data_IF_853377618686
#
_entry.id   IF_853377618686
#
_cell.length_a   1.000
_cell.length_b   1.000
_cell.length_c   1.000
_cell.angle_alpha   90.00
_cell.angle_beta   90.00
_cell.angle_gamma   90.00
#
_symmetry.space_group_name_H-M   'P 1'
#
loop_
_entity.id
_entity.type
_entity.pdbx_description
1 polymer ?
#
# COMPACT_ATOMS: atom_id res chain seq x y z
N UNK A 1 -14.57 -50.71 35.23
CA UNK A 1 -15.82 -50.06 34.30
C UNK A 1 -15.31 -50.15 32.87
N UNK A 2 -16.84 -50.46 31.93
CA UNK A 2 -16.44 -50.95 30.26
C UNK A 2 -16.80 -49.98 29.58
N UNK A 3 -15.88 -49.05 29.20
CA UNK A 3 -16.22 -48.11 28.27
C UNK A 3 -16.95 -48.55 26.98
N UNK A 4 -17.86 -47.94 26.96
CA UNK A 4 -18.67 -48.49 26.03
C UNK A 4 -18.31 -47.44 24.27
N UNK A 5 -18.79 -48.98 23.74
CA UNK A 5 -18.58 -48.50 22.15
C UNK A 5 -18.57 -46.98 21.66
N UNK A 6 -19.78 -46.11 22.00
CA UNK A 6 -20.05 -44.87 21.66
C UNK A 6 -18.69 -43.73 22.07
N UNK A 7 -18.45 -44.14 23.10
CA UNK A 7 -17.12 -43.24 23.63
C UNK A 7 -16.41 -43.44 22.50
N UNK A 8 -15.56 -44.54 22.14
CA UNK A 8 -14.30 -44.57 20.64
C UNK A 8 -15.03 -43.78 19.71
N UNK A 9 -16.50 -44.04 19.14
CA UNK A 9 -16.81 -43.03 18.13
C UNK A 9 -16.81 -41.82 18.31
N UNK A 10 -17.26 -41.23 19.31
CA UNK A 10 -17.37 -39.72 19.81
C UNK A 10 -15.72 -39.56 19.58
N UNK A 11 -14.80 -39.75 20.36
CA UNK A 11 -13.62 -39.44 20.63
C UNK A 11 -12.56 -39.53 19.07
N UNK A 12 -13.07 -40.38 18.11
CA UNK A 12 -12.73 -40.75 16.86
C UNK A 12 -13.42 -39.60 16.03
N UNK A 13 -14.73 -39.01 16.48
CA UNK A 13 -15.36 -37.64 15.24
C UNK A 13 -14.59 -36.82 15.86
N UNK A 14 -14.50 -36.48 17.18
CA UNK A 14 -13.66 -35.39 17.84
C UNK A 14 -11.88 -34.68 17.44
N UNK A 15 -11.07 -35.69 17.14
CA UNK A 15 -10.11 -35.94 16.79
C UNK A 15 -10.76 -35.84 15.73
N UNK A 16 -11.09 -36.36 14.40
CA UNK A 16 -11.49 -35.83 13.40
C UNK A 16 -11.96 -34.64 12.76
N UNK A 17 -12.64 -33.59 13.84
CA UNK A 17 -12.86 -32.57 13.39
C UNK A 17 -11.60 -31.31 14.01
N UNK A 18 -11.23 -31.80 14.95
CA UNK A 18 -10.03 -30.88 15.62
C UNK A 18 -8.80 -31.37 14.33
N UNK A 19 -9.12 -32.11 13.81
CA UNK A 19 -7.79 -32.32 12.63
C UNK A 19 -8.03 -31.82 11.31
N UNK A 20 -9.49 -31.58 11.08
CA UNK A 20 -10.16 -30.82 9.90
C UNK A 20 -9.77 -29.34 10.21
N UNK A 21 -9.71 -29.34 11.07
CA UNK A 21 -9.93 -26.90 11.50
C UNK A 21 -8.77 -26.62 10.86
N UNK A 22 -7.99 -26.80 11.12
CA UNK A 22 -6.34 -26.12 10.58
C UNK A 22 -6.04 -26.04 8.73
N UNK A 23 -6.97 -26.90 8.26
CA UNK A 23 -7.01 -26.72 6.95
C UNK A 23 -8.14 -25.78 6.20
N UNK A 24 -9.07 -25.41 6.95
CA UNK A 24 -9.95 -24.57 6.78
C UNK A 24 -9.37 -22.71 6.93
N UNK A 25 -8.76 -23.02 8.08
CA UNK A 25 -8.05 -21.75 8.45
C UNK A 25 -6.74 -21.22 7.10
N UNK A 26 -6.03 -22.50 7.30
CA UNK A 26 -5.08 -22.33 6.14
C UNK A 26 -4.90 -22.15 5.00
N UNK A 27 -6.44 -22.01 4.32
CA UNK A 27 -7.34 -22.25 2.77
C UNK A 27 -7.52 -20.39 3.07
N UNK A 28 -7.43 -20.08 4.14
CA UNK A 28 -8.35 -18.55 4.73
C UNK A 28 -7.37 -17.30 4.40
N UNK A 29 -5.82 -18.24 5.00
CA UNK A 29 -5.04 -16.84 4.89
C UNK A 29 -3.92 -16.98 3.91
N UNK A 30 -4.34 -18.14 2.86
CA UNK A 30 -3.44 -18.25 1.56
C UNK A 30 -4.31 -16.81 0.95
N UNK A 31 -5.66 -17.18 0.76
CA UNK A 31 -6.74 -16.19 0.72
C UNK A 31 -6.00 -14.30 0.76
N UNK A 32 -5.62 -14.26 1.93
CA UNK A 32 -5.33 -12.75 2.59
C UNK A 32 -4.33 -12.41 2.06
N UNK A 33 -3.29 -13.13 2.32
CA UNK A 33 -2.09 -13.15 1.22
C UNK A 33 -1.88 -12.24 -0.10
N UNK A 34 -2.78 -13.20 -0.71
CA UNK A 34 -2.86 -13.24 -1.68
C UNK A 34 -3.14 -11.95 -1.90
N UNK A 35 -4.21 -11.33 -1.43
CA UNK A 35 -5.13 -10.05 -1.52
C UNK A 35 -4.34 -8.66 -1.36
N UNK A 36 -3.14 -9.68 -0.36
CA UNK A 36 -2.03 -8.45 0.26
C UNK A 36 -1.00 -8.00 -1.12
N UNK A 37 -0.68 -8.81 -1.55
CA UNK A 37 0.28 -9.17 -2.36
C UNK A 37 -0.33 -8.72 -4.20
N UNK A 38 -1.44 -8.99 -4.59
CA UNK A 38 -1.97 -8.17 -5.65
C UNK A 38 -2.13 -6.80 -5.73
N UNK A 39 -2.67 -6.27 -4.33
CA UNK A 39 -3.04 -4.58 -4.05
C UNK A 39 -1.33 -4.10 -3.66
N UNK A 40 -0.48 -4.92 -3.48
CA UNK A 40 0.72 -3.97 -3.43
C UNK A 40 1.17 -3.91 -4.98
N UNK A 41 1.33 -4.99 -5.72
CA UNK A 41 1.39 -4.99 -7.05
C UNK A 41 0.60 -4.01 -8.06
N UNK A 42 -0.25 -3.64 -7.76
CA UNK A 42 -1.37 -2.98 -8.48
C UNK A 42 -1.24 -1.95 -8.11
N UNK A 43 -1.09 -1.37 -6.99
CA UNK A 43 -0.71 -0.28 -6.41
C UNK A 43 0.74 0.28 -7.11
N UNK A 44 1.92 -0.54 -6.99
CA UNK A 44 3.46 -0.14 -7.49
C UNK A 44 2.76 0.39 -9.40
N UNK A 45 2.25 -0.11 -9.78
CA UNK A 45 2.00 -0.01 -11.09
C UNK A 45 0.86 1.17 -11.18
N UNK A 46 0.03 1.32 -10.40
CA UNK A 46 -1.00 2.58 -10.63
C UNK A 46 -0.14 3.81 -9.55
N UNK A 47 0.65 3.87 -8.90
CA UNK A 47 1.79 4.94 -8.64
C UNK A 47 2.45 5.85 -9.61
N UNK A 48 1.90 6.77 -10.49
CA UNK A 48 2.21 7.23 -11.52
C UNK A 48 3.77 8.13 -10.45
N UNK A 49 4.56 7.50 -9.98
CA UNK A 49 5.57 8.08 -9.79
C UNK A 49 6.25 9.28 -10.07
N UNK A 50 6.60 9.54 -11.55
CA UNK A 50 7.06 10.27 -12.32
C UNK A 50 5.38 11.93 -12.32
N UNK A 51 4.34 11.57 -12.25
CA UNK A 51 3.67 12.61 -12.39
C UNK A 51 3.70 13.30 -10.38
N UNK A 52 3.98 12.28 -9.70
CA UNK A 52 4.07 12.85 -8.64
C UNK A 52 5.33 13.49 -7.88
N UNK A 53 6.49 13.07 -8.75
CA UNK A 53 7.94 13.05 -9.05
C UNK A 53 7.81 15.19 -9.29
N UNK A 54 7.41 14.55 -10.39
CA UNK A 54 6.97 16.28 -11.28
C UNK A 54 6.08 17.67 -10.37
N UNK A 55 5.36 17.11 -9.53
CA UNK A 55 4.42 17.95 -8.96
C UNK A 55 4.93 17.87 -7.63
N UNK A 56 5.71 16.92 -7.19
CA UNK A 56 6.79 17.08 -5.97
C UNK A 56 7.94 18.70 -6.32
N UNK A 57 8.31 18.65 -7.49
CA UNK A 57 9.40 19.55 -7.89
C UNK A 57 8.46 21.09 -8.47
N UNK A 58 7.20 20.86 -8.92
CA UNK A 58 6.77 22.06 -9.46
C UNK A 58 6.47 22.75 -8.13
N UNK A 59 6.13 22.15 -7.26
CA UNK A 59 5.26 23.12 -5.74
C UNK A 59 6.25 23.07 -4.94
N UNK A 60 7.46 22.59 -5.27
CA UNK A 60 8.95 22.88 -4.23
C UNK A 60 8.47 24.09 -3.64
N UNK A 61 9.29 25.30 -4.15
CA UNK A 61 9.02 26.71 -3.48
C UNK A 61 8.30 26.87 -2.75
N UNK A 62 6.60 26.35 -3.24
CA UNK A 62 5.52 26.48 -2.20
C UNK A 62 6.00 26.02 -0.94
N UNK A 63 5.97 24.62 -0.82
CA UNK A 63 6.21 23.83 0.17
C UNK A 63 7.08 24.44 0.99
N UNK A 64 8.27 24.90 0.67
CA UNK A 64 9.07 25.42 1.36
C UNK A 64 8.82 26.91 2.68
N UNK A 65 7.98 27.21 1.39
CA UNK A 65 7.49 28.51 1.73
C UNK A 65 6.54 28.46 3.08
N UNK A 66 5.39 27.47 2.44
CA UNK A 66 3.89 27.49 3.18
C UNK A 66 3.68 26.16 3.75
N UNK A 67 4.84 25.58 4.07
CA UNK A 67 4.97 23.91 5.20
C UNK A 67 3.86 23.41 5.84
N UNK A 68 3.55 24.49 6.70
CA UNK A 68 2.52 23.64 7.32
C UNK A 68 1.14 24.24 6.69
N UNK A 69 0.48 24.93 5.83
CA UNK A 69 -0.87 25.19 5.17
C UNK A 69 -0.85 23.94 3.96
N UNK A 70 0.21 24.11 3.39
CA UNK A 70 0.22 23.06 2.35
C UNK A 70 0.18 21.39 2.19
N UNK A 71 0.68 21.08 3.58
CA UNK A 71 0.86 19.55 4.07
C UNK A 71 -0.82 19.07 3.85
N UNK A 72 -1.59 19.79 4.57
CA UNK A 72 -3.09 18.90 4.58
C UNK A 72 -3.85 18.87 3.19
N UNK A 73 -3.36 19.91 2.59
CA UNK A 73 -3.92 19.92 1.00
C UNK A 73 -3.29 18.86 0.03
N UNK A 74 -2.13 18.55 0.15
CA UNK A 74 -1.42 17.63 -0.91
C UNK A 74 -2.20 16.25 0.09
N UNK A 75 -2.34 15.83 1.21
CA UNK A 75 -3.15 14.90 1.65
C UNK A 75 -4.66 14.48 1.47
N UNK A 76 -5.07 15.47 0.85
CA UNK A 76 -6.76 15.63 0.51
C UNK A 76 -6.79 14.91 -1.00
N UNK A 77 -5.69 15.83 -1.79
CA UNK A 77 -5.19 15.56 -3.19
C UNK A 77 -4.79 13.68 -3.35
N UNK A 78 -4.03 13.34 -2.46
CA UNK A 78 -3.84 11.69 -2.36
C UNK A 78 -4.90 10.67 -1.94
N UNK A 79 -5.80 11.36 -1.52
CA UNK A 79 -6.68 10.98 -0.68
C UNK A 79 -7.60 10.47 -1.88
N UNK A 80 -8.29 11.53 -2.18
CA UNK A 80 -9.29 11.69 -3.25
C UNK A 80 -8.84 10.75 -4.74
N UNK A 81 -7.53 10.68 -4.95
CA UNK A 81 -7.08 10.34 -5.91
C UNK A 81 -7.30 8.44 -6.09
N UNK A 82 -7.42 7.95 -5.04
CA UNK A 82 -7.51 6.38 -4.57
C UNK A 82 -8.73 5.83 -5.81
N UNK A 83 -7.99 5.54 -7.10
CA UNK A 83 -9.14 4.84 -7.58
C UNK A 83 -9.20 3.19 -7.90
N UNK A 84 -9.90 2.66 -7.10
CA UNK A 84 -9.84 0.95 -6.98
C UNK A 84 -10.05 0.32 -8.33
N UNK A 85 -9.12 -0.50 -8.97
CA UNK A 85 -9.49 -2.00 -10.22
C UNK A 85 -10.54 -2.14 -10.14
N UNK A 86 -11.80 -1.90 -10.86
CA UNK A 86 -13.10 -2.64 -10.22
C UNK A 86 -13.22 -4.22 -10.96
N UNK A 87 -12.03 -4.23 -11.90
CA UNK A 87 -12.09 -5.95 -12.28
C UNK A 87 -11.28 -7.03 -11.48
N UNK A 88 -10.45 -6.61 -10.31
CA UNK A 88 -10.43 -7.04 -9.56
C UNK A 88 -10.68 -7.39 -8.17
N UNK A 89 -12.05 -7.29 -7.91
CA UNK A 89 -13.26 -7.19 -7.19
C UNK A 89 -14.35 -7.71 -7.40
N UNK A 90 -14.35 -8.18 -8.62
CA UNK A 90 -15.68 -8.91 -8.91
C UNK A 90 -15.70 -10.32 -8.69
N UNK A 91 -16.77 -11.07 -7.69
CA UNK A 91 -16.49 -12.28 -7.30
C UNK A 91 -15.61 -12.46 -6.45
N UNK A 92 -14.79 -12.18 -5.65
CA UNK A 92 -14.06 -11.89 -4.44
C UNK A 92 -14.79 -11.79 -3.03
N UNK A 93 -14.59 -12.34 -2.31
CA UNK A 93 -15.00 -12.51 -0.89
C UNK A 93 -14.94 -11.19 -0.27
N UNK A 94 -15.94 -10.87 0.67
CA UNK A 94 -15.75 -9.32 1.41
C UNK A 94 -14.96 -9.12 1.86
N UNK A 95 -13.84 -10.36 2.67
CA UNK A 95 -12.84 -10.47 3.56
C UNK A 95 -11.80 -9.61 2.69
N UNK A 96 -11.42 -10.50 1.33
CA UNK A 96 -10.94 -9.73 0.31
C UNK A 96 -10.49 -8.63 -0.26
N UNK A 97 -11.90 -8.55 -0.57
CA UNK A 97 -11.97 -7.00 -0.79
C UNK A 97 -11.67 -5.69 -0.03
N UNK A 98 -11.70 -5.91 1.06
CA UNK A 98 -11.74 -5.26 2.19
C UNK A 98 -10.21 -5.20 2.64
N UNK A 99 -9.76 -5.95 3.05
CA UNK A 99 -8.03 -6.02 3.05
C UNK A 99 -6.75 -5.53 1.48
N UNK A 100 -7.81 -6.32 0.25
CA UNK A 100 -6.77 -5.13 -1.11
C UNK A 100 -6.78 -4.22 -0.74
N UNK A 101 -8.28 -3.34 -0.58
CA UNK A 101 -8.70 -2.21 -0.44
C UNK A 101 -8.01 -1.25 0.30
N UNK A 102 -7.66 -1.64 1.71
CA UNK A 102 -7.08 -0.94 2.79
C UNK A 102 -5.56 -0.79 2.56
N UNK A 103 -4.65 -2.15 2.08
CA UNK A 103 -3.29 -2.28 1.79
C UNK A 103 -3.45 -1.72 0.11
N UNK A 104 -3.76 -1.37 -0.69
CA UNK A 104 -3.83 -0.74 -1.89
C UNK A 104 -3.54 1.11 -1.48
N UNK A 105 -4.62 1.19 -0.97
CA UNK A 105 -4.70 2.75 -0.51
C UNK A 105 -3.78 2.93 0.04
N UNK A 106 -3.18 2.13 0.81
CA UNK A 106 -2.07 2.92 2.11
C UNK A 106 -0.69 2.94 1.13
N UNK A 107 -0.70 1.41 0.05
CA UNK A 107 0.89 1.82 -0.43
C UNK A 107 0.47 2.63 -1.77
N UNK A 108 -0.39 3.09 -2.16
CA UNK A 108 -0.66 4.32 -3.39
C UNK A 108 -0.18 5.24 -2.73
N UNK A 109 -0.25 5.55 -1.48
CA UNK A 109 -0.20 7.12 -0.84
C UNK A 109 1.09 6.97 -0.23
N UNK A 110 1.59 5.59 0.16
CA UNK A 110 3.45 5.57 0.42
C UNK A 110 4.05 5.88 -0.87
N UNK A 111 3.64 5.18 -1.48
CA UNK A 111 4.92 5.82 -2.74
C UNK A 111 4.34 6.98 -3.39
N UNK A 112 3.26 7.65 -3.72
CA UNK A 112 3.45 9.35 -4.40
C UNK A 112 3.61 9.87 -3.17
N UNK A 113 3.72 10.02 -2.27
CA UNK A 113 4.12 10.72 -1.10
C UNK A 113 5.74 10.27 -1.04
N UNK A 114 6.42 9.57 -1.46
CA UNK A 114 7.41 9.24 -1.09
C UNK A 114 8.12 9.63 -2.91
N UNK A 115 7.64 9.82 -3.56
CA UNK A 115 7.56 10.41 -5.12
C UNK A 115 7.69 11.92 -5.37
N UNK A 116 6.93 12.45 -4.21
CA UNK A 116 6.49 13.59 -4.16
C UNK A 116 7.41 14.33 -3.26
N UNK A 117 7.95 14.21 -2.11
CA UNK A 117 9.32 13.97 -1.33
C UNK A 117 10.66 14.53 -1.93
N UNK A 118 10.87 13.23 -3.03
CA UNK A 118 12.00 13.05 -3.83
C UNK A 118 11.89 14.26 -5.23
N UNK A 119 10.55 14.69 -5.42
CA UNK A 119 10.74 15.58 -6.23
C UNK A 119 10.69 17.26 -5.37
N UNK A 120 10.64 17.33 -4.25
CA UNK A 120 10.99 18.66 -3.47
C UNK A 120 12.77 18.36 -3.38
N UNK A 121 12.98 17.25 -3.16
CA UNK A 121 14.38 17.64 -3.29
C UNK A 121 15.29 17.78 -4.23
N UNK A 122 14.96 17.63 -5.38
CA UNK A 122 15.34 17.98 -6.89
C UNK A 122 15.66 18.86 -7.50
N UNK A 123 14.98 20.10 -7.34
CA UNK A 123 15.24 21.59 -7.70
C UNK A 123 16.28 21.92 -6.76
N UNK A 124 16.15 21.97 -5.08
CA UNK A 124 17.79 21.99 -4.40
C UNK A 124 18.88 21.86 -5.10
N UNK A 125 18.69 20.31 -5.11
CA UNK A 125 19.97 20.04 -5.67
C UNK A 125 20.70 21.00 -7.23
N UNK A 126 20.09 20.91 -8.06
CA UNK A 126 19.73 21.82 -9.30
C UNK A 126 20.65 22.82 -8.89
N UNK A 127 19.56 23.47 -8.32
CA UNK A 127 20.19 24.76 -7.92
C UNK A 127 21.65 24.96 -7.17
N UNK A 128 22.23 24.39 -6.44
CA UNK A 128 23.64 24.06 -5.28
C UNK A 128 24.63 24.21 -6.73
N UNK A 129 24.45 23.18 -7.42
CA UNK A 129 25.27 22.64 -8.54
C UNK A 129 25.18 24.00 -9.44
N UNK A 130 24.12 24.48 -10.10
CA UNK A 130 24.26 25.96 -10.45
C UNK A 130 25.10 26.84 -10.32
N UNK A 131 24.65 27.55 -8.97
CA UNK A 131 25.18 28.40 -8.31
C UNK A 131 27.64 27.65 -8.25
N UNK A 132 27.53 27.08 -8.13
CA UNK A 132 28.95 26.55 -8.42
C UNK A 132 29.67 26.39 -9.24
N UNK A 133 29.04 25.80 -10.40
CA UNK A 133 29.25 26.03 -11.75
C UNK A 133 29.38 27.49 -12.33
N UNK A 134 28.57 28.77 -11.63
CA UNK A 134 28.57 29.64 -12.05
C UNK A 134 29.47 30.61 -11.22
N UNK A 135 29.60 30.11 -10.20
CA UNK A 135 31.01 31.24 -9.27
C UNK A 135 32.29 30.32 -9.44
N UNK A 136 32.33 29.24 -10.07
CA UNK A 136 33.66 28.62 -10.86
C UNK A 136 34.02 29.50 -12.18
N UNK A 137 32.88 29.99 -13.17
CA UNK A 137 32.91 30.67 -14.50
C UNK A 137 33.28 32.15 -13.92
N UNK A 138 33.17 32.85 -12.73
CA UNK A 138 33.07 34.34 -12.38
C UNK A 138 35.05 34.38 -11.88
N UNK A 139 35.74 33.37 -11.76
CA UNK A 139 37.25 33.26 -11.45
C UNK A 139 38.14 33.50 -12.95
#
# INVERSE_FOLDING_TARGET
>A
MKISSAFYVLVLLTMLLTFSMPFVTLAQQNLLAEAVADAERDAQKDADSGRWLLRGCLFSPSLVYCGPYFWPHLKTMVDESISLPPTRLLGKSPEYIRLYAATYGEKLKENRTNSAKAGCCLPYAVCIVGTIIMGASSD
#
